data_IF_142550928300
#
_entry.id   IF_142550928300
#
_cell.length_a   1.000
_cell.length_b   1.000
_cell.length_c   1.000
_cell.angle_alpha   90.00
_cell.angle_beta   90.00
_cell.angle_gamma   90.00
#
_symmetry.space_group_name_H-M   'P 1'
#
loop_
_entity.id
_entity.type
_entity.pdbx_description
1 polymer ?
#
# COMPACT_ATOMS: atom_id res chain seq x y z
N UNK A 1 7.95 -51.16 4.55
CA UNK A 1 7.72 -52.33 3.63
C UNK A 1 7.14 -51.00 2.85
N UNK A 2 7.45 -51.58 1.29
CA UNK A 2 7.05 -50.99 0.00
C UNK A 2 5.85 -49.96 0.32
N UNK A 3 4.82 -51.14 0.94
CA UNK A 3 3.19 -50.83 0.77
C UNK A 3 2.82 -49.95 2.00
N UNK A 4 4.03 -49.80 2.72
CA UNK A 4 3.49 -48.66 3.90
C UNK A 4 3.63 -47.26 3.47
N UNK A 5 4.81 -47.16 2.21
CA UNK A 5 5.73 -46.02 1.84
C UNK A 5 4.63 -45.38 1.13
N UNK A 6 3.74 -46.60 0.07
CA UNK A 6 2.70 -46.14 -1.26
C UNK A 6 1.77 -45.75 0.03
N UNK A 7 1.36 -46.03 1.08
CA UNK A 7 0.31 -45.82 1.78
C UNK A 7 0.28 -44.56 2.50
N UNK A 8 1.58 -44.36 3.03
CA UNK A 8 1.95 -42.54 3.44
C UNK A 8 1.75 -41.83 2.98
N UNK A 9 1.84 -42.12 0.99
CA UNK A 9 2.00 -41.17 -0.06
C UNK A 9 0.64 -40.59 -0.43
N UNK A 10 -0.20 -41.73 -0.24
CA UNK A 10 -1.37 -41.45 -0.48
C UNK A 10 -2.34 -40.79 0.38
N UNK A 11 -2.07 -40.88 1.65
CA UNK A 11 -2.44 -40.08 2.83
C UNK A 11 -1.99 -38.86 3.13
N UNK A 12 -0.69 -38.52 2.41
CA UNK A 12 -0.16 -36.79 2.40
C UNK A 12 -0.93 -36.52 1.01
N UNK A 13 -1.06 -37.11 0.04
CA UNK A 13 -1.70 -36.59 -1.28
C UNK A 13 -2.77 -36.08 -0.96
N UNK A 14 -4.39 -36.94 -0.50
CA UNK A 14 -5.15 -36.49 0.09
C UNK A 14 -5.07 -35.63 1.17
N UNK A 15 -5.07 -35.34 1.96
CA UNK A 15 -4.42 -34.24 3.30
C UNK A 15 -4.29 -32.99 1.85
N UNK A 16 -3.23 -32.92 0.97
CA UNK A 16 -3.14 -31.93 0.57
C UNK A 16 -3.80 -31.83 -0.27
N UNK A 17 -4.75 -32.12 -1.10
CA UNK A 17 -5.86 -32.13 -1.53
C UNK A 17 -7.14 -31.72 -0.88
N UNK A 18 -6.71 -31.80 0.18
CA UNK A 18 -8.16 -31.40 1.20
C UNK A 18 -7.93 -29.55 1.52
N UNK A 19 -6.07 -29.86 2.04
CA UNK A 19 -5.86 -28.28 2.03
C UNK A 19 -5.68 -26.91 0.62
N UNK A 20 -5.76 -27.68 -0.55
CA UNK A 20 -5.74 -27.58 -1.65
C UNK A 20 -7.26 -26.82 -1.80
N UNK A 21 -8.35 -27.84 -1.62
CA UNK A 21 -9.93 -27.45 -1.55
C UNK A 21 -10.48 -26.40 -0.54
N UNK A 22 -9.74 -26.56 0.64
CA UNK A 22 -10.39 -25.37 1.89
C UNK A 22 -9.76 -23.98 1.64
N UNK A 23 -8.62 -23.81 0.35
CA UNK A 23 -8.20 -22.19 0.50
C UNK A 23 -9.56 -21.69 -0.02
N UNK A 24 -9.92 -20.96 0.73
CA UNK A 24 -10.99 -20.04 1.04
C UNK A 24 -11.05 -19.39 -0.87
N UNK A 25 -12.34 -20.04 -1.77
CA UNK A 25 -12.36 -19.86 -2.64
C UNK A 25 -11.86 -17.79 -2.84
N UNK A 26 -10.84 -17.24 -3.40
CA UNK A 26 -10.95 -15.73 -3.31
C UNK A 26 -12.21 -15.87 -4.16
N UNK A 27 -13.01 -15.53 -3.78
CA UNK A 27 -14.33 -15.16 -3.85
C UNK A 27 -14.61 -13.54 -4.45
N UNK A 28 -13.94 -13.60 -5.98
CA UNK A 28 -14.50 -12.09 -6.45
C UNK A 28 -15.53 -11.62 -6.37
N UNK A 29 -16.73 -12.34 -5.97
CA UNK A 29 -17.78 -11.96 -5.02
C UNK A 29 -17.69 -11.07 -3.76
N UNK A 30 -16.72 -11.34 -2.85
CA UNK A 30 -16.35 -11.11 -2.05
C UNK A 30 -15.73 -9.74 -2.25
N UNK A 31 -14.87 -9.61 -2.83
CA UNK A 31 -14.47 -8.56 -3.16
C UNK A 31 -14.96 -6.95 -3.81
N UNK A 32 -15.84 -7.78 -4.61
CA UNK A 32 -17.09 -7.19 -4.94
C UNK A 32 -18.28 -6.38 -4.10
N UNK A 33 -18.39 -7.25 -2.61
CA UNK A 33 -18.99 -7.17 -1.91
C UNK A 33 -18.86 -6.44 -0.54
N UNK A 34 -17.24 -5.57 -0.75
CA UNK A 34 -16.64 -4.89 -0.27
C UNK A 34 -17.55 -3.39 0.27
N UNK A 35 -17.80 -2.84 1.26
CA UNK A 35 -18.65 -1.93 1.39
C UNK A 35 -18.13 -0.42 0.44
N UNK A 36 -19.34 -0.10 0.11
CA UNK A 36 -18.97 1.16 -1.20
C UNK A 36 -18.25 2.11 -0.48
N UNK A 37 -18.52 2.60 0.74
CA UNK A 37 -17.52 3.30 1.84
C UNK A 37 -16.15 3.06 1.44
N UNK A 38 -15.26 2.13 1.88
CA UNK A 38 -14.07 1.33 1.51
C UNK A 38 -13.60 1.95 0.19
N UNK A 39 -14.24 2.00 -0.78
CA UNK A 39 -13.68 2.10 -1.92
C UNK A 39 -13.64 3.51 -2.79
N UNK A 40 -15.20 4.21 -1.90
CA UNK A 40 -15.00 5.98 -2.40
C UNK A 40 -13.40 6.41 -1.36
N UNK A 41 -13.23 5.63 0.34
CA UNK A 41 -12.35 6.20 0.87
C UNK A 41 -10.87 6.23 0.10
N UNK A 42 -10.70 4.75 -0.48
CA UNK A 42 -9.70 4.43 -1.15
C UNK A 42 -9.10 4.66 -2.19
N UNK A 43 -9.98 5.41 -3.20
CA UNK A 43 -10.16 6.35 -3.97
C UNK A 43 -9.33 7.70 -3.64
N UNK A 44 -10.53 8.51 -2.91
CA UNK A 44 -10.25 9.33 -2.24
C UNK A 44 -9.14 9.56 -2.00
N UNK A 45 -8.19 8.71 -1.33
CA UNK A 45 -6.87 8.93 -1.15
C UNK A 45 -5.41 8.40 -1.75
N UNK A 46 -6.26 7.79 -3.12
CA UNK A 46 -5.36 7.92 -4.15
C UNK A 46 -5.24 8.99 -4.99
N UNK A 47 -6.27 9.59 -4.78
CA UNK A 47 -6.18 11.31 -5.69
C UNK A 47 -5.65 12.31 -4.81
N UNK A 48 -5.87 12.49 -3.58
CA UNK A 48 -5.51 13.26 -2.71
C UNK A 48 -3.57 14.08 -3.13
N UNK A 49 -3.06 12.60 -2.63
CA UNK A 49 -1.71 13.26 -3.28
C UNK A 49 -1.24 13.61 -4.23
N UNK A 50 -2.16 14.03 -5.37
CA UNK A 50 -1.90 14.48 -6.91
C UNK A 50 -2.73 15.38 -6.67
N UNK A 51 -3.60 15.71 -6.40
CA UNK A 51 -4.40 16.98 -5.96
C UNK A 51 -3.78 17.89 -5.42
N UNK A 52 -3.58 17.73 -3.41
CA UNK A 52 -3.13 18.74 -2.76
C UNK A 52 -1.84 18.62 -2.25
N UNK A 53 -1.52 16.87 -2.19
CA UNK A 53 -0.04 16.89 -1.54
C UNK A 53 1.40 17.80 -2.72
N UNK A 54 0.84 17.09 -4.04
CA UNK A 54 2.24 17.64 -4.64
C UNK A 54 2.08 19.48 -4.57
N UNK A 55 1.34 20.07 -4.62
CA UNK A 55 1.07 21.36 -4.68
C UNK A 55 1.56 21.89 -3.15
N UNK A 56 1.15 21.25 -2.54
CA UNK A 56 1.19 21.87 -0.83
C UNK A 56 3.08 21.41 -0.58
N UNK A 57 3.49 20.63 -0.80
CA UNK A 57 4.84 20.14 -0.43
C UNK A 57 5.82 21.23 -1.52
N UNK A 58 5.41 21.77 -2.41
CA UNK A 58 6.37 22.51 -3.34
C UNK A 58 5.92 23.82 -2.76
N UNK A 59 4.95 24.24 -1.63
CA UNK A 59 4.83 26.18 -1.79
C UNK A 59 5.26 25.84 0.00
N UNK A 60 5.18 24.86 0.68
CA UNK A 60 5.43 24.58 1.85
C UNK A 60 5.78 22.96 2.99
N UNK A 61 6.83 22.71 2.34
CA UNK A 61 7.25 21.36 2.27
C UNK A 61 7.39 20.89 4.04
N UNK A 62 7.57 22.07 4.84
CA UNK A 62 7.83 21.41 6.61
C UNK A 62 6.37 21.29 6.79
N UNK A 63 5.33 21.83 6.46
CA UNK A 63 4.30 21.86 7.31
C UNK A 63 3.16 20.20 6.31
N UNK A 64 3.43 20.46 5.28
CA UNK A 64 3.16 19.08 4.43
C UNK A 64 3.84 17.97 4.99
N UNK A 65 5.07 17.78 5.29
CA UNK A 65 5.60 16.55 6.10
C UNK A 65 5.22 16.87 7.85
N UNK A 66 4.77 18.05 8.54
CA UNK A 66 3.91 18.01 9.78
C UNK A 66 2.53 17.36 9.44
N UNK A 67 2.00 17.34 8.46
CA UNK A 67 0.43 16.55 8.42
C UNK A 67 0.81 15.07 8.67
N UNK A 68 1.86 14.71 7.92
CA UNK A 68 1.92 13.17 8.38
C UNK A 68 1.42 13.25 9.90
N UNK A 69 2.00 13.82 10.69
CA UNK A 69 1.85 13.73 12.50
C UNK A 69 0.81 13.48 12.30
N UNK A 70 -0.49 14.26 12.00
CA UNK A 70 -1.75 14.41 12.02
C UNK A 70 -2.54 13.11 11.33
N UNK A 71 -1.94 12.83 10.63
CA UNK A 71 -2.80 11.57 9.79
C UNK A 71 -2.22 10.00 10.91
N UNK A 72 -1.38 10.52 11.47
CA UNK A 72 -0.75 9.25 12.04
C UNK A 72 -1.25 9.24 13.34
N UNK A 73 -2.00 9.89 14.02
CA UNK A 73 -2.47 11.02 15.15
C UNK A 73 -3.70 10.10 14.90
N UNK A 74 -4.94 10.57 13.95
CA UNK A 74 -5.81 9.67 13.95
C UNK A 74 -5.83 8.43 13.72
N UNK A 75 -5.23 7.94 12.63
CA UNK A 75 -4.81 6.54 12.45
C UNK A 75 -4.86 6.08 14.05
N UNK A 76 -3.55 6.25 14.75
CA UNK A 76 -3.87 5.35 16.12
C UNK A 76 -5.39 6.06 17.05
N UNK A 77 -5.81 6.97 17.10
CA UNK A 77 -6.92 7.14 18.03
C UNK A 77 -7.97 6.28 17.31
N UNK A 78 -8.55 6.12 16.12
CA UNK A 78 -9.07 5.42 15.14
C UNK A 78 -8.94 3.27 15.47
N UNK A 79 -7.85 3.45 15.74
CA UNK A 79 -7.07 2.09 16.12
C UNK A 79 -7.48 1.83 17.47
N UNK A 80 -7.28 2.63 18.56
CA UNK A 80 -7.84 2.18 19.93
C UNK A 80 -9.56 1.95 20.17
N UNK A 81 -10.10 2.35 19.08
CA UNK A 81 -11.80 1.63 18.93
C UNK A 81 -12.18 0.90 18.71
N UNK A 82 -13.15 0.02 19.33
CA UNK A 82 -13.21 -1.54 19.62
C UNK A 82 -14.50 -1.47 17.95
N UNK A 83 -13.90 -1.03 17.62
CA UNK A 83 -14.92 -0.90 15.76
C UNK A 83 -14.22 -1.38 14.97
N UNK A 84 -14.72 -2.58 14.28
CA UNK A 84 -14.31 -3.12 12.89
C UNK A 84 -13.51 -2.10 11.97
N UNK A 85 -14.73 -1.09 11.68
CA UNK A 85 -15.17 -0.12 10.81
C UNK A 85 -13.73 1.33 10.68
N UNK A 86 -13.65 1.25 12.62
CA UNK A 86 -12.68 1.93 12.89
C UNK A 86 -10.99 1.54 12.41
N UNK A 87 -11.66 0.51 12.87
CA UNK A 87 -9.51 -0.98 12.28
C UNK A 87 -9.39 -0.87 10.77
N UNK A 88 -10.26 -0.88 10.06
CA UNK A 88 -9.85 -0.92 8.50
C UNK A 88 -9.59 0.83 8.34
N UNK A 89 -10.26 1.77 8.68
CA UNK A 89 -10.33 2.83 8.23
C UNK A 89 -8.78 3.30 8.93
N UNK A 90 -8.33 2.91 10.42
CA UNK A 90 -7.12 2.94 11.10
C UNK A 90 -5.86 2.29 10.03
N UNK A 91 -6.02 1.45 9.94
CA UNK A 91 -4.96 0.47 8.83
C UNK A 91 -5.11 0.97 7.53
N UNK A 92 -5.75 1.44 7.14
CA UNK A 92 -5.93 2.59 5.43
C UNK A 92 -4.82 3.99 5.49
N UNK A 93 -5.35 4.31 7.02
CA UNK A 93 -4.50 5.71 7.05
C UNK A 93 -2.96 5.92 8.22
N UNK A 94 -2.53 4.28 8.38
CA UNK A 94 -1.18 3.76 8.28
C UNK A 94 -0.32 3.56 7.15
N UNK A 95 -1.45 3.20 6.35
CA UNK A 95 -0.45 3.27 4.56
C UNK A 95 -0.75 4.35 3.62
N UNK A 96 -1.68 5.17 3.70
CA UNK A 96 -1.72 6.50 3.36
C UNK A 96 -0.66 7.37 4.05
N UNK A 97 -0.16 7.04 5.60
CA UNK A 97 0.93 7.70 5.99
C UNK A 97 2.14 7.72 5.23
N UNK A 98 2.43 5.99 5.33
CA UNK A 98 3.74 5.74 4.35
C UNK A 98 3.90 6.33 3.05
N UNK A 99 2.73 6.34 2.07
CA UNK A 99 2.94 7.28 0.97
C UNK A 99 2.89 8.45 0.92
N UNK A 100 2.34 9.09 1.96
CA UNK A 100 2.60 10.22 2.23
C UNK A 100 3.81 11.20 2.95
N UNK A 101 4.71 10.48 3.28
CA UNK A 101 5.82 10.70 4.03
C UNK A 101 6.76 10.77 2.58
N UNK A 102 7.06 9.78 1.88
CA UNK A 102 7.50 8.56 1.05
C UNK A 102 7.52 10.00 -0.10
N UNK A 103 6.36 10.72 -0.44
CA UNK A 103 5.71 11.85 -1.44
C UNK A 103 6.64 12.99 -1.24
N UNK A 104 6.11 13.45 0.66
CA UNK A 104 6.81 14.86 0.92
C UNK A 104 8.32 14.62 1.11
N UNK A 105 9.04 13.63 1.05
CA UNK A 105 10.23 13.47 1.41
C UNK A 105 11.06 13.91 0.13
N UNK A 106 10.37 13.23 -1.19
CA UNK A 106 11.00 12.87 -2.54
C UNK A 106 10.77 14.36 -2.73
N UNK A 107 9.34 14.87 -3.07
CA UNK A 107 9.01 16.35 -3.88
C UNK A 107 9.45 17.73 -2.68
N UNK A 108 9.45 17.19 -1.49
CA UNK A 108 10.10 18.62 -1.03
C UNK A 108 11.43 19.11 -0.49
N UNK A 109 12.42 17.84 -1.16
CA UNK A 109 13.84 18.31 -0.97
C UNK A 109 14.37 17.26 -2.11
N UNK A 110 14.64 15.94 -2.24
CA UNK A 110 14.88 15.17 -3.63
C UNK A 110 14.46 15.27 -4.83
N UNK A 111 13.84 16.14 -5.53
CA UNK A 111 12.78 16.12 -6.49
C UNK A 111 14.15 16.50 -7.73
N UNK A 112 15.13 17.26 -7.46
CA UNK A 112 16.12 17.03 -8.40
C UNK A 112 16.82 15.69 -9.13
N UNK A 113 16.57 14.78 -8.06
CA UNK A 113 16.85 13.72 -8.71
C UNK A 113 16.03 12.53 -8.80
N UNK A 114 15.69 12.64 -10.05
CA UNK A 114 14.69 11.47 -10.25
C UNK A 114 14.93 9.95 -10.18
N UNK A 115 16.40 9.48 -9.60
CA UNK A 115 16.44 7.96 -9.44
C UNK A 115 16.08 8.07 -7.83
N UNK A 116 16.00 8.84 -7.40
CA UNK A 116 16.06 8.86 -5.96
C UNK A 116 14.59 8.40 -5.49
N UNK A 117 13.26 8.70 -6.64
CA UNK A 117 11.85 8.69 -6.28
C UNK A 117 11.52 7.74 -5.87
N UNK A 118 11.85 6.39 -6.27
CA UNK A 118 11.57 5.15 -5.99
C UNK A 118 11.45 4.44 -4.78
N UNK A 119 13.20 4.88 -4.52
CA UNK A 119 14.08 4.39 -3.30
C UNK A 119 13.31 5.32 -1.96
N UNK A 120 13.06 6.17 -1.99
CA UNK A 120 12.69 7.46 -1.19
C UNK A 120 10.72 6.69 -0.52
N UNK A 121 10.44 6.63 -1.52
CA UNK A 121 8.72 5.86 -1.45
C UNK A 121 9.16 4.56 -0.64
N UNK A 122 9.72 4.14 -1.49
CA UNK A 122 9.76 2.34 -1.04
C UNK A 122 10.54 2.87 0.98
N UNK A 123 11.03 3.20 1.53
CA UNK A 123 11.55 3.37 2.64
C UNK A 123 10.30 2.54 4.03
N UNK A 124 9.14 2.43 3.42
CA UNK A 124 8.19 1.76 4.35
C UNK A 124 8.19 0.55 3.77
N UNK A 125 8.53 0.01 3.03
CA UNK A 125 8.12 -1.08 2.45
C UNK A 125 8.70 -2.64 3.17
N UNK A 126 9.37 -2.84 3.28
CA UNK A 126 9.90 -3.88 4.64
C UNK A 126 8.26 -3.77 5.42
N UNK A 127 8.20 -2.95 6.10
CA UNK A 127 6.71 -2.71 7.11
C UNK A 127 6.08 -3.09 6.22
N UNK A 128 5.26 -2.61 5.40
CA UNK A 128 4.29 -3.01 4.80
C UNK A 128 3.81 -4.18 4.20
N UNK A 129 4.94 -5.00 3.92
CA UNK A 129 5.23 -6.42 3.42
C UNK A 129 5.32 -7.32 4.60
N UNK A 130 5.67 -6.98 5.96
CA UNK A 130 5.06 -7.95 7.20
C UNK A 130 3.58 -8.21 7.29
N UNK A 131 3.00 -6.15 6.94
CA UNK A 131 1.86 -5.94 7.43
C UNK A 131 0.53 -6.76 6.85
N UNK A 132 1.26 -7.30 5.18
CA UNK A 132 0.25 -7.86 4.51
C UNK A 132 -0.24 -9.47 5.54
N UNK A 133 0.96 -9.81 5.90
CA UNK A 133 0.47 -11.10 6.68
C UNK A 133 -0.45 -10.89 8.05
N UNK A 134 -0.76 -9.63 8.59
CA UNK A 134 -1.04 -9.37 9.59
C UNK A 134 -2.95 -8.97 9.57
N UNK A 135 -3.26 -8.35 10.49
CA UNK A 135 -4.75 -7.37 10.77
C UNK A 135 -4.77 -5.98 9.62
N UNK A 136 -3.29 -5.77 9.47
CA UNK A 136 -2.85 -4.32 9.12
C UNK A 136 -2.89 -4.30 7.26
N UNK A 137 -3.12 -5.80 7.08
CA UNK A 137 -3.26 -6.01 5.41
C UNK A 137 -3.70 -5.01 4.33
N UNK A 138 -4.93 -4.44 4.97
CA UNK A 138 -5.30 -3.02 3.83
C UNK A 138 -4.90 -2.05 3.74
N UNK A 139 -4.16 -1.42 5.06
CA UNK A 139 -3.18 -0.52 5.05
C UNK A 139 -1.91 -0.66 4.10
N UNK A 140 -1.13 -2.04 4.17
CA UNK A 140 -0.07 -2.78 3.31
C UNK A 140 -0.28 -2.61 2.34
N UNK A 141 -1.30 -3.45 1.54
CA UNK A 141 -1.97 -3.19 0.09
C UNK A 141 -1.96 -2.07 0.05
N UNK A 142 -2.43 -0.77 0.54
CA UNK A 142 -2.66 0.25 -0.30
C UNK A 142 -1.63 0.80 -0.71
N UNK A 143 -0.35 0.94 0.63
CA UNK A 143 0.96 1.21 0.29
C UNK A 143 1.54 0.52 -0.85
N UNK A 144 1.77 -0.73 -1.07
CA UNK A 144 2.64 -1.10 -1.75
C UNK A 144 1.41 -0.59 -3.03
N UNK A 145 0.24 -0.73 -3.61
CA UNK A 145 -0.19 -0.52 -4.89
C UNK A 145 0.29 0.94 -5.43
N UNK A 146 -0.02 1.96 -4.20
CA UNK A 146 0.30 3.44 -4.35
C UNK A 146 1.78 3.15 -4.78
N UNK A 147 3.06 2.39 -4.03
CA UNK A 147 4.58 2.78 -4.55
C UNK A 147 4.38 1.97 -6.13
N UNK A 148 3.61 1.00 -6.41
CA UNK A 148 3.05 0.25 -7.94
C UNK A 148 3.17 1.20 -8.48
N UNK A 149 1.75 1.89 -8.40
CA UNK A 149 2.05 3.30 -9.59
C UNK A 149 2.41 4.05 -9.82
N UNK A 150 3.37 4.57 -8.66
CA UNK A 150 4.38 5.68 -8.95
C UNK A 150 5.54 5.08 -9.80
N UNK A 151 5.80 3.59 -9.68
CA UNK A 151 6.72 3.18 -10.26
C UNK A 151 6.65 2.76 -11.66
N UNK A 152 5.20 2.56 -11.77
CA UNK A 152 5.19 2.57 -13.77
C UNK A 152 4.76 3.82 -14.08
N UNK A 153 4.34 5.05 -13.48
CA UNK A 153 4.29 5.87 -13.87
C UNK A 153 5.46 6.39 -14.50
N UNK A 154 6.73 6.48 -13.22
CA UNK A 154 7.85 6.84 -13.57
C UNK A 154 8.32 6.36 -14.89
N UNK A 155 8.35 4.91 -14.61
CA UNK A 155 8.80 3.69 -15.97
C UNK A 155 8.19 4.67 -17.34
N UNK A 156 6.83 4.82 -17.29
CA UNK A 156 6.14 5.36 -18.55
C UNK A 156 6.78 6.76 -19.11
N UNK A 157 7.03 7.67 -18.08
CA UNK A 157 7.79 8.88 -18.30
C UNK A 157 9.12 9.06 -18.85
N UNK A 158 10.24 7.78 -18.65
CA UNK A 158 11.48 7.24 -18.71
C UNK A 158 11.66 6.95 -20.23
N UNK A 159 10.11 6.19 -20.34
CA UNK A 159 9.82 5.44 -21.79
C UNK A 159 9.72 6.53 -23.08
N UNK A 160 8.62 7.20 -23.00
CA UNK A 160 9.02 8.09 -23.84
C UNK A 160 9.55 9.67 -23.93
N UNK A 161 10.94 9.88 -22.92
CA UNK A 161 11.70 10.35 -23.00
C UNK A 161 11.68 11.51 -22.70
N UNK A 162 10.80 12.16 -21.94
CA UNK A 162 10.35 12.99 -20.94
C UNK A 162 11.08 13.74 -20.12
N UNK A 163 12.44 12.39 -19.27
CA UNK A 163 13.23 12.55 -18.44
C UNK A 163 13.58 14.07 -18.32
N UNK A 164 14.26 14.57 -19.19
CA UNK A 164 15.38 15.55 -19.52
C UNK A 164 14.27 17.11 -19.25
N UNK A 165 13.10 16.81 -19.23
CA UNK A 165 12.22 17.87 -18.43
C UNK A 165 11.72 18.20 -17.13
N UNK A 166 11.84 16.92 -16.51
CA UNK A 166 11.82 16.89 -14.83
C UNK A 166 11.96 17.82 -14.17
N UNK A 167 13.37 18.29 -14.58
CA UNK A 167 13.85 20.00 -13.90
C UNK A 167 12.99 21.03 -13.87
N UNK A 168 11.99 21.40 -14.83
CA UNK A 168 11.36 22.59 -15.48
C UNK A 168 9.86 21.91 -14.68
N UNK A 169 9.82 20.99 -13.88
CA UNK A 169 8.51 20.24 -13.47
C UNK A 169 8.61 20.53 -11.93
#
# INVERSE_FOLDING_TARGET
SLKELIKKNLEVKDKLNYEFHELPDTDESALLSRPISLRLWTSFFVILPIFVQAPWVRLEPISALCFTFIILSVAYFLHKKESNKCFIISSLLFGVSGSWLGGCLFWGWLSPFPILHIPVEAVVLPLALIGLGTNWRIGSSFYISSLFGTAVTDMTIFLIGIMDQWKEV
#
